data_IF_735892002612
#
_entry.id   IF_735892002612
#
_cell.length_a   1.000
_cell.length_b   1.000
_cell.length_c   1.000
_cell.angle_alpha   90.00
_cell.angle_beta   90.00
_cell.angle_gamma   90.00
#
_symmetry.space_group_name_H-M   'P 1'
#
loop_
_entity.id
_entity.type
_entity.pdbx_description
1 polymer ?
#
# COMPACT_ATOMS: atom_id res chain seq x y z
N UNK A 1 -3.32 13.40 -38.53
CA UNK A 1 -4.19 13.48 -37.90
C UNK A 1 -3.62 13.91 -36.71
N UNK A 2 -3.49 14.69 -35.71
CA UNK A 2 -3.53 15.28 -34.67
C UNK A 2 -5.02 15.03 -33.65
N UNK A 3 -5.41 14.11 -32.76
CA UNK A 3 -6.07 14.18 -31.64
C UNK A 3 -6.30 14.99 -30.57
N UNK A 4 -6.40 15.91 -30.42
CA UNK A 4 -6.41 17.15 -28.93
C UNK A 4 -7.08 16.50 -27.95
N UNK A 5 -6.89 15.51 -27.37
CA UNK A 5 -7.74 15.39 -25.88
C UNK A 5 -7.06 16.44 -25.15
N UNK A 6 -8.57 17.04 -25.10
CA UNK A 6 -8.64 18.02 -24.08
C UNK A 6 -8.54 17.67 -22.77
N UNK A 7 -7.67 17.90 -21.72
CA UNK A 7 -8.05 17.48 -20.45
C UNK A 7 -8.91 18.57 -19.46
N UNK A 8 -9.58 18.01 -18.96
CA UNK A 8 -10.81 19.15 -18.36
C UNK A 8 -9.95 19.19 -17.09
N UNK A 9 -9.25 19.69 -16.38
CA UNK A 9 -9.21 20.14 -15.26
C UNK A 9 -10.13 20.47 -14.18
N UNK A 10 -11.33 19.31 -14.05
CA UNK A 10 -12.29 19.82 -12.59
C UNK A 10 -11.75 19.49 -11.54
N UNK A 11 -10.75 20.16 -10.81
CA UNK A 11 -10.12 20.45 -9.25
C UNK A 11 -11.18 21.21 -8.83
N UNK A 12 -12.38 20.07 -7.59
CA UNK A 12 -13.54 20.77 -7.68
C UNK A 12 -12.82 21.11 -5.57
N UNK A 13 -12.86 22.76 -5.49
CA UNK A 13 -12.31 23.04 -4.64
C UNK A 13 -13.93 23.16 -3.67
N UNK A 14 -13.62 21.83 -2.33
CA UNK A 14 -14.74 21.79 -1.36
C UNK A 14 -15.06 22.88 -0.31
N UNK A 15 -15.66 24.04 -0.83
CA UNK A 15 -15.95 25.09 -0.35
C UNK A 15 -16.75 24.42 1.31
N UNK A 16 -16.47 25.21 2.84
CA UNK A 16 -17.41 24.96 3.63
C UNK A 16 -17.86 25.69 4.14
N UNK A 17 -19.27 25.27 3.11
CA UNK A 17 -20.85 25.44 4.06
C UNK A 17 -20.96 24.64 4.53
N UNK A 18 -21.37 25.00 6.14
CA UNK A 18 -21.82 24.47 7.29
C UNK A 18 -23.21 24.36 6.62
N UNK A 19 -23.92 23.27 5.69
CA UNK A 19 -25.26 23.04 6.24
C UNK A 19 -24.99 22.05 7.21
N UNK A 20 -26.40 21.68 8.13
CA UNK A 20 -26.51 20.56 9.13
C UNK A 20 -26.28 19.45 8.34
N UNK A 21 -24.57 19.33 8.04
CA UNK A 21 -24.48 17.92 7.08
C UNK A 21 -25.14 16.40 8.02
N UNK A 22 -25.39 15.63 7.25
CA UNK A 22 -25.98 14.54 8.13
C UNK A 22 -25.03 13.87 8.67
N UNK A 23 -25.27 13.30 10.10
CA UNK A 23 -23.60 12.48 10.67
C UNK A 23 -23.76 11.65 9.81
N UNK A 24 -22.30 10.62 9.08
CA UNK A 24 -22.52 9.52 8.59
C UNK A 24 -21.71 8.79 9.73
N UNK A 25 -22.11 7.81 9.37
CA UNK A 25 -21.71 5.93 9.89
C UNK A 25 -20.12 5.72 9.02
N UNK A 26 -18.92 5.66 9.80
CA UNK A 26 -18.10 5.20 9.59
C UNK A 26 -17.29 4.23 10.20
N UNK A 27 -17.20 3.12 9.54
CA UNK A 27 -16.60 1.51 10.24
C UNK A 27 -15.25 1.34 9.84
N UNK A 28 -14.55 0.24 10.82
CA UNK A 28 -13.11 -0.06 10.84
C UNK A 28 -13.36 -1.31 10.93
N UNK A 29 -13.03 -1.67 10.08
CA UNK A 29 -12.74 -3.13 10.33
C UNK A 29 -10.90 -3.76 10.13
N UNK A 30 -10.55 -5.00 11.01
CA UNK A 30 -9.35 -5.36 10.67
C UNK A 30 -9.35 -5.78 9.27
N UNK A 31 -7.66 -5.76 8.78
CA UNK A 31 -7.74 -5.88 7.59
C UNK A 31 -7.38 -7.76 7.65
N UNK A 32 -8.43 -8.46 7.02
CA UNK A 32 -7.98 -9.66 7.03
C UNK A 32 -7.22 -10.38 5.55
N UNK A 33 -6.71 -9.23 5.12
CA UNK A 33 -5.07 -9.93 4.71
C UNK A 33 -4.23 -10.78 4.80
N UNK A 34 -3.79 -11.74 4.24
CA UNK A 34 -2.56 -12.40 5.24
C UNK A 34 -1.44 -11.68 5.61
N UNK A 35 -0.84 -12.00 6.92
CA UNK A 35 0.31 -11.04 7.23
C UNK A 35 -0.03 -9.56 7.68
N UNK A 36 -0.89 -9.01 7.57
CA UNK A 36 -1.36 -7.37 7.94
C UNK A 36 -1.49 -7.40 9.15
N UNK A 37 -0.51 -6.44 10.24
CA UNK A 37 -1.05 -6.20 10.99
C UNK A 37 -0.91 -4.81 11.84
N UNK A 38 -0.75 -4.15 10.68
CA UNK A 38 -1.28 -2.67 11.00
C UNK A 38 -2.50 -2.03 11.47
N UNK A 39 -2.48 -1.07 12.60
CA UNK A 39 -3.62 -0.65 13.02
C UNK A 39 -3.65 0.57 11.98
N UNK A 40 -4.73 0.89 11.51
CA UNK A 40 -4.88 2.83 10.93
C UNK A 40 -5.58 3.15 11.37
N UNK A 41 -6.01 3.32 12.44
CA UNK A 41 -6.42 4.45 13.14
C UNK A 41 -6.17 4.04 15.12
N UNK A 42 -5.60 4.79 15.65
CA UNK A 42 -5.10 5.00 16.95
C UNK A 42 -5.75 5.81 17.47
N UNK A 43 -6.72 5.53 18.72
CA UNK A 43 -7.86 6.13 19.95
C UNK A 43 -7.14 7.34 20.07
N UNK A 44 -6.04 8.02 20.06
CA UNK A 44 -4.80 9.12 20.72
C UNK A 44 -5.09 10.27 19.26
N UNK A 45 -5.43 9.40 17.72
CA UNK A 45 -5.59 10.52 17.10
C UNK A 45 -7.30 10.94 16.32
N UNK A 46 -7.78 10.30 17.46
CA UNK A 46 -9.50 10.65 17.41
C UNK A 46 -9.81 11.95 17.75
N UNK A 47 -9.90 13.04 16.84
CA UNK A 47 -10.03 13.94 17.31
C UNK A 47 -11.10 14.62 16.55
N UNK A 48 -12.54 15.45 17.28
CA UNK A 48 -13.71 16.28 16.56
C UNK A 48 -13.84 15.48 15.21
N UNK A 49 -13.81 14.32 14.74
CA UNK A 49 -14.43 13.65 13.71
C UNK A 49 -15.72 14.26 13.78
N UNK A 50 -16.05 14.00 12.06
CA UNK A 50 -17.23 14.98 11.76
C UNK A 50 -18.41 12.98 11.70
N UNK A 51 -17.80 12.28 11.61
CA UNK A 51 -18.51 11.10 11.53
C UNK A 51 -18.84 9.93 12.80
N UNK A 52 -19.50 9.24 13.20
CA UNK A 52 -19.91 8.41 14.09
C UNK A 52 -19.37 7.19 13.84
N UNK A 53 -18.00 7.00 14.01
CA UNK A 53 -17.36 5.48 14.20
C UNK A 53 -17.78 4.42 14.91
N UNK A 54 -17.26 3.62 14.16
CA UNK A 54 -18.13 2.15 14.77
C UNK A 54 -16.37 1.11 14.46
N UNK A 55 -15.90 0.47 15.40
CA UNK A 55 -15.11 -0.09 15.61
C UNK A 55 -14.91 -1.78 15.49
N UNK A 56 -14.65 -2.66 15.11
CA UNK A 56 -14.44 -4.23 15.30
C UNK A 56 -13.74 -4.33 16.18
N UNK A 57 -14.27 -5.42 16.98
CA UNK A 57 -13.54 -5.70 18.09
C UNK A 57 -12.41 -6.27 17.66
N UNK A 58 -11.50 -5.81 18.70
CA UNK A 58 -9.93 -6.39 19.23
C UNK A 58 -9.22 -5.31 17.62
N UNK A 59 -9.57 -4.84 17.19
CA UNK A 59 -9.22 -3.64 15.89
C UNK A 59 -7.68 -3.50 16.30
N UNK A 60 -7.36 -3.17 17.72
CA UNK A 60 -6.16 -2.55 18.37
C UNK A 60 -5.16 -4.03 18.55
N UNK A 61 -6.12 -5.05 18.15
CA UNK A 61 -4.81 -6.33 19.16
C UNK A 61 -3.14 -6.12 18.77
N UNK A 62 -2.73 -6.21 17.74
CA UNK A 62 -1.65 -6.07 17.15
C UNK A 62 -0.72 -4.82 18.47
N UNK A 63 -1.27 -3.98 18.70
CA UNK A 63 -0.53 -3.07 19.04
C UNK A 63 -0.44 -3.19 20.61
N UNK A 64 -1.19 -3.90 21.49
CA UNK A 64 -1.82 -3.94 22.72
C UNK A 64 -2.86 -2.73 23.01
N UNK A 65 -3.77 -2.60 22.33
CA UNK A 65 -4.51 -1.54 22.31
C UNK A 65 -5.53 -2.15 22.59
N UNK A 66 -6.09 -1.90 23.63
CA UNK A 66 -7.71 -2.79 24.01
C UNK A 66 -9.30 -2.00 23.51
N UNK A 67 -10.41 -2.44 23.12
CA UNK A 67 -11.47 -2.06 23.39
C UNK A 67 -11.81 -0.96 23.36
N UNK A 68 -11.50 -0.83 25.12
CA UNK A 68 -11.92 -0.05 26.07
C UNK A 68 -11.30 1.33 25.70
N UNK A 69 -9.73 1.33 25.42
CA UNK A 69 -9.63 2.76 24.90
C UNK A 69 -9.85 3.50 23.54
N UNK A 70 -10.69 2.74 22.69
CA UNK A 70 -11.60 3.16 21.19
C UNK A 70 -12.66 3.69 21.68
N UNK A 71 -13.43 3.03 22.94
CA UNK A 71 -14.72 3.18 23.55
C UNK A 71 -14.15 4.72 24.17
N UNK A 72 -13.25 4.73 25.00
CA UNK A 72 -13.15 5.74 25.98
C UNK A 72 -12.81 7.11 24.78
N UNK A 73 -12.18 6.82 23.19
CA UNK A 73 -12.11 7.86 22.76
C UNK A 73 -13.62 8.12 21.64
N UNK A 74 -14.74 7.76 22.44
CA UNK A 74 -15.88 7.50 21.80
C UNK A 74 -17.01 7.05 20.15
N UNK A 75 -15.56 6.04 20.20
CA UNK A 75 -16.03 4.92 19.19
C UNK A 75 -16.93 4.33 20.16
N UNK A 76 -18.02 3.09 19.29
CA UNK A 76 -18.63 1.76 19.27
C UNK A 76 -17.71 0.74 18.90
N UNK A 77 -17.62 -0.22 19.86
CA UNK A 77 -17.35 -1.88 19.65
C UNK A 77 -18.31 -2.54 19.22
N UNK A 78 -17.78 -3.22 17.92
CA UNK A 78 -19.19 -3.81 17.74
C UNK A 78 -18.00 -4.86 16.92
N UNK A 79 -19.11 -6.27 16.61
CA UNK A 79 -18.69 -7.14 15.92
C UNK A 79 -18.53 -7.41 14.37
N UNK A 80 -17.31 -7.63 13.73
CA UNK A 80 -17.33 -7.18 12.06
C UNK A 80 -18.71 -7.35 11.14
N UNK A 81 -19.65 -8.07 11.41
CA UNK A 81 -20.71 -8.39 10.78
C UNK A 81 -21.75 -6.94 10.82
N UNK A 82 -21.33 -6.59 12.32
CA UNK A 82 -22.30 -5.40 12.85
C UNK A 82 -21.33 -4.07 12.43
N UNK A 83 -20.66 -4.09 12.17
CA UNK A 83 -19.88 -3.09 11.95
C UNK A 83 -20.25 -2.63 10.00
N UNK A 84 -20.13 -3.87 9.50
CA UNK A 84 -20.63 -3.52 8.05
C UNK A 84 -22.18 -3.60 8.02
N UNK A 85 -22.79 -3.85 8.76
CA UNK A 85 -24.29 -4.17 8.45
C UNK A 85 -24.81 -2.55 9.50
N UNK A 86 -23.77 -1.88 9.85
CA UNK A 86 -24.47 -0.49 10.66
C UNK A 86 -24.08 0.83 9.80
N UNK A 87 -22.68 0.19 9.10
CA UNK A 87 -22.02 1.29 8.33
C UNK A 87 -22.49 2.04 7.55
N UNK A 88 -22.74 3.17 6.85
CA UNK A 88 -22.83 3.94 5.63
C UNK A 88 -21.42 3.66 4.41
N UNK A 89 -19.91 4.11 5.26
CA UNK A 89 -19.04 3.60 4.50
C UNK A 89 -18.29 2.31 5.17
N UNK A 90 -17.46 2.12 5.29
CA UNK A 90 -16.33 0.82 6.06
C UNK A 90 -14.89 1.65 5.22
N UNK A 91 -14.16 1.49 6.08
CA UNK A 91 -12.28 1.30 5.97
C UNK A 91 -12.07 -0.22 6.13
N UNK A 92 -11.31 -0.24 5.42
CA UNK A 92 -10.47 -1.54 5.42
C UNK A 92 -8.64 -1.22 5.16
N UNK A 93 -7.73 -1.68 5.59
CA UNK A 93 -6.73 -1.17 5.07
C UNK A 93 -6.44 -1.52 3.89
N UNK A 94 -6.68 -3.14 3.91
CA UNK A 94 -6.10 -3.71 2.56
C UNK A 94 -7.45 -3.93 1.96
N UNK A 95 -7.52 -4.45 0.29
CA UNK A 95 -8.95 -4.61 -0.26
C UNK A 95 -9.43 -5.94 0.53
N UNK A 96 -10.82 -5.62 0.83
CA UNK A 96 -11.65 -6.67 1.48
C UNK A 96 -11.64 -7.79 0.97
N UNK A 97 -11.71 -8.70 1.97
CA UNK A 97 -11.75 -10.15 0.91
C UNK A 97 -12.84 -11.27 0.67
N UNK A 98 -12.61 -11.85 -0.04
CA UNK A 98 -13.93 -12.50 -0.27
C UNK A 98 -14.93 -13.21 0.61
N UNK A 99 -14.25 -13.51 1.85
CA UNK A 99 -15.11 -13.88 3.52
C UNK A 99 -16.18 -13.15 3.77
N UNK A 100 -15.86 -11.62 3.44
CA UNK A 100 -16.62 -10.77 3.60
C UNK A 100 -17.70 -9.81 3.01
N UNK A 101 -17.81 -10.50 1.46
CA UNK A 101 -18.37 -9.87 0.46
C UNK A 101 -20.29 -10.11 0.47
N UNK A 102 -20.26 -10.95 1.26
CA UNK A 102 -21.61 -11.28 1.66
C UNK A 102 -22.31 -9.75 2.92
N UNK A 103 -21.54 -9.38 3.75
CA UNK A 103 -21.44 -8.23 4.31
C UNK A 103 -21.75 -7.11 3.92
N UNK A 104 -21.09 -6.48 2.51
CA UNK A 104 -21.17 -5.38 1.67
C UNK A 104 -22.42 -5.12 0.98
N UNK A 105 -23.05 -4.03 1.91
CA UNK A 105 -24.55 -3.48 1.28
C UNK A 105 -24.52 -2.85 0.00
N UNK A 106 -25.62 -3.00 -0.94
CA UNK A 106 -25.74 -2.29 -1.78
C UNK A 106 -25.37 0.06 -1.46
N UNK A 107 -24.45 0.24 -2.52
CA UNK A 107 -24.81 2.00 -2.19
C UNK A 107 -23.42 1.62 -1.13
N UNK A 108 -23.33 1.06 -0.86
CA UNK A 108 -21.98 1.39 0.40
C UNK A 108 -20.43 2.01 0.60
N UNK A 109 -20.29 3.05 0.90
CA UNK A 109 -18.56 3.15 0.29
C UNK A 109 -17.47 2.74 1.16
N UNK A 110 -16.96 2.19 0.26
CA UNK A 110 -15.59 1.15 0.48
C UNK A 110 -14.49 2.11 0.78
N UNK A 111 -13.65 1.96 1.60
CA UNK A 111 -12.54 2.49 1.46
C UNK A 111 -11.40 2.20 1.80
N UNK A 112 -9.88 2.35 1.04
CA UNK A 112 -8.77 1.57 1.33
C UNK A 112 -7.92 1.84 0.37
N UNK A 113 -6.59 0.42 0.22
CA UNK A 113 -6.01 0.35 -0.54
C UNK A 113 -6.86 -0.78 -1.54
N UNK A 114 -7.62 -0.44 -2.67
CA UNK A 114 -8.31 -1.31 -3.19
C UNK A 114 -7.50 -1.66 -4.30
N UNK A 115 -6.93 -1.28 -4.90
CA UNK A 115 -5.87 -1.65 -6.10
C UNK A 115 -7.14 -1.69 -7.42
N UNK A 116 -7.98 -1.15 -7.89
CA UNK A 116 -9.16 -1.01 -8.80
C UNK A 116 -8.70 -1.85 -10.16
N UNK A 117 -7.33 -1.37 -10.80
CA UNK A 117 -7.23 -2.15 -11.87
C UNK A 117 -5.98 -3.00 -11.83
N UNK A 118 -5.47 -3.50 -10.95
CA UNK A 118 -4.58 -4.02 -10.02
C UNK A 118 -5.31 -5.26 -9.39
N UNK A 119 -4.71 -5.76 -8.03
CA UNK A 119 -5.45 -6.81 -7.56
C UNK A 119 -7.24 -7.02 -7.15
N UNK A 120 -7.18 -6.06 -7.20
CA UNK A 120 -8.69 -5.44 -6.99
C UNK A 120 -9.65 -5.19 -7.99
N UNK A 121 -9.52 -5.76 -9.38
CA UNK A 121 -9.87 -5.97 -10.54
C UNK A 121 -10.98 -6.97 -10.17
N UNK A 122 -11.05 -8.19 -10.08
CA UNK A 122 -12.11 -8.66 -9.41
C UNK A 122 -12.98 -8.48 -8.37
N UNK A 123 -12.65 -7.56 -7.44
CA UNK A 123 -13.28 -6.61 -6.50
C UNK A 123 -14.09 -6.37 -7.41
N UNK A 124 -13.56 -5.25 -8.05
CA UNK A 124 -14.63 -4.04 -8.83
C UNK A 124 -15.82 -4.76 -9.73
N UNK A 125 -15.14 -6.26 -10.64
CA UNK A 125 -16.63 -6.48 -11.19
C UNK A 125 -17.57 -7.05 -10.38
N UNK A 126 -16.66 -7.84 -9.42
CA UNK A 126 -18.09 -9.09 -8.90
C UNK A 126 -18.94 -8.28 -7.41
N UNK A 127 -18.10 -7.62 -7.06
CA UNK A 127 -18.87 -6.39 -5.90
C UNK A 127 -18.99 -5.06 -5.89
N UNK A 128 -17.81 -4.10 -6.33
CA UNK A 128 -18.76 -2.85 -6.44
C UNK A 128 -19.39 -2.57 -7.49
N UNK A 129 -19.13 -3.04 -8.94
CA UNK A 129 -19.89 -2.74 -9.88
C UNK A 129 -21.30 -3.24 -9.87
N UNK A 130 -21.81 -4.90 -9.30
CA UNK A 130 -23.24 -5.18 -9.25
C UNK A 130 -23.95 -4.50 -7.90
N UNK A 131 -22.47 -4.05 -6.66
CA UNK A 131 -23.45 -3.63 -5.77
C UNK A 131 -23.37 -1.50 -5.91
N UNK A 132 -23.46 -1.74 -6.93
CA UNK A 132 -23.05 0.01 -6.77
C UNK A 132 -22.27 0.37 -5.80
N UNK A 133 -21.14 0.22 -5.44
CA UNK A 133 -20.36 0.49 -4.46
C UNK A 133 -19.51 2.11 -4.89
N UNK A 134 -19.00 3.17 -4.20
CA UNK A 134 -18.65 3.92 -3.84
C UNK A 134 -16.71 3.29 -3.49
N UNK A 135 -16.00 3.28 -4.27
CA UNK A 135 -14.77 2.70 -3.89
C UNK A 135 -14.21 4.02 -3.87
N UNK A 136 -13.30 3.91 -2.54
CA UNK A 136 -12.02 5.17 -2.54
C UNK A 136 -10.60 4.54 -2.54
N UNK A 137 -9.92 4.29 -3.68
CA UNK A 137 -8.67 3.72 -3.68
C UNK A 137 -8.15 5.14 -3.19
N UNK A 138 -6.92 5.22 -2.25
CA UNK A 138 -5.97 5.80 -1.44
C UNK A 138 -4.65 5.33 -2.00
N UNK A 139 -4.30 4.23 -2.92
CA UNK A 139 -2.66 3.63 -2.75
C UNK A 139 -2.58 4.04 -3.67
N UNK A 140 -2.62 4.80 -4.75
CA UNK A 140 -1.99 5.37 -6.05
C UNK A 140 -1.54 6.73 -5.55
N UNK A 141 -0.68 7.09 -6.49
CA UNK A 141 -0.13 8.22 -6.32
C UNK A 141 -0.90 9.64 -6.24
N UNK A 142 -2.22 9.12 -6.63
CA UNK A 142 -3.49 10.70 -7.07
C UNK A 142 -4.78 9.24 -6.55
N UNK A 143 -4.90 9.18 -4.84
CA UNK A 143 -5.78 8.85 -4.30
C UNK A 143 -7.61 9.20 -5.07
N UNK A 144 -8.15 8.44 -5.50
CA UNK A 144 -9.41 8.43 -6.54
C UNK A 144 -10.83 8.09 -6.04
N UNK A 145 -11.79 8.38 -6.53
CA UNK A 145 -13.13 7.82 -6.33
C UNK A 145 -13.64 6.85 -7.54
N UNK A 146 -14.04 5.65 -7.29
CA UNK A 146 -14.57 4.89 -9.06
C UNK A 146 -15.81 4.77 -8.25
N UNK A 147 -16.74 4.66 -8.97
CA UNK A 147 -17.81 4.64 -9.33
C UNK A 147 -18.79 4.23 -10.34
N UNK A 148 -18.52 2.67 -10.95
CA UNK A 148 -18.70 2.14 -12.16
C UNK A 148 -18.15 1.92 -13.43
N UNK A 149 -18.13 3.25 -14.16
CA UNK A 149 -17.32 3.78 -15.14
C UNK A 149 -16.56 5.10 -15.03
N UNK A 150 -16.85 5.41 -13.91
CA UNK A 150 -16.63 6.91 -13.28
C UNK A 150 -15.43 6.83 -12.46
N UNK A 151 -14.48 7.53 -12.86
CA UNK A 151 -12.88 7.73 -11.81
C UNK A 151 -13.27 9.39 -11.77
N UNK A 152 -12.88 9.99 -10.17
CA UNK A 152 -12.45 11.04 -10.02
C UNK A 152 -11.55 11.40 -9.10
N UNK A 153 -10.42 12.00 -9.59
CA UNK A 153 -9.59 12.22 -8.35
C UNK A 153 -10.03 13.04 -7.19
N UNK A 154 -9.12 12.61 -6.37
CA UNK A 154 -9.73 13.26 -4.96
C UNK A 154 -8.67 14.36 -4.70
N UNK A 155 -8.98 15.27 -3.61
CA UNK A 155 -7.49 16.56 -2.81
C UNK A 155 -7.44 15.50 -2.19
N UNK A 156 -7.09 14.77 -1.72
CA UNK A 156 -6.45 14.00 -0.57
C UNK A 156 -4.75 14.23 -1.40
N UNK A 157 -4.00 14.33 -0.47
CA UNK A 157 -2.63 14.34 -0.82
C UNK A 157 -1.90 13.03 -1.06
N UNK A 158 -1.01 12.88 -1.95
CA UNK A 158 -0.63 12.10 -2.80
C UNK A 158 0.65 11.46 -1.53
N UNK A 159 1.22 12.33 -0.48
CA UNK A 159 1.97 11.71 0.05
C UNK A 159 1.46 11.14 1.16
N UNK A 160 0.40 10.71 1.40
CA UNK A 160 0.06 10.05 2.58
C UNK A 160 0.55 8.49 2.78
N UNK A 161 1.19 8.28 1.39
CA UNK A 161 2.05 6.79 1.82
C UNK A 161 2.84 6.62 1.68
N UNK A 162 4.00 7.51 1.50
CA UNK A 162 5.33 7.67 1.68
C UNK A 162 6.14 6.81 2.19
N UNK A 163 5.69 7.14 3.79
CA UNK A 163 6.45 6.95 4.59
C UNK A 163 6.14 5.09 4.64
N UNK A 164 4.85 4.64 4.74
CA UNK A 164 4.44 3.10 4.41
C UNK A 164 5.44 2.96 3.00
N UNK A 165 5.42 3.66 1.91
CA UNK A 165 6.47 3.20 0.91
C UNK A 165 8.31 2.81 1.25
N UNK A 166 8.28 3.89 2.18
CA UNK A 166 9.78 3.53 3.17
C UNK A 166 10.05 2.39 3.73
N UNK A 167 9.03 2.34 4.45
CA UNK A 167 9.29 0.63 5.27
C UNK A 167 8.77 -0.66 4.41
N UNK A 168 8.57 -0.11 3.66
CA UNK A 168 8.28 -1.24 2.03
C UNK A 168 9.67 -2.00 2.04
N UNK A 169 10.45 -0.82 1.86
CA UNK A 169 12.30 -1.35 1.20
C UNK A 169 12.91 -1.45 2.69
N UNK A 170 12.27 -0.65 3.63
CA UNK A 170 13.57 -0.87 5.02
C UNK A 170 13.32 -2.34 5.73
N UNK A 171 11.94 -2.78 5.56
CA UNK A 171 11.70 -3.82 6.45
C UNK A 171 11.79 -5.30 5.52
N UNK A 172 11.71 -5.11 4.31
CA UNK A 172 11.95 -6.11 3.39
C UNK A 172 13.27 -6.41 3.02
N UNK A 173 14.12 -5.21 3.08
CA UNK A 173 15.55 -5.77 3.04
C UNK A 173 15.67 -6.22 4.21
N UNK A 174 15.42 -6.03 5.58
CA UNK A 174 16.06 -6.66 6.73
C UNK A 174 15.67 -7.92 6.92
N UNK A 175 13.82 -8.11 6.37
CA UNK A 175 14.08 -9.40 6.76
C UNK A 175 14.35 -10.35 5.56
N UNK A 176 14.80 -10.01 4.32
CA UNK A 176 15.29 -11.08 3.56
C UNK A 176 16.90 -10.97 3.67
N UNK A 177 17.70 -9.78 3.87
CA UNK A 177 18.87 -10.59 5.00
C UNK A 177 18.74 -11.33 5.90
N UNK A 178 18.21 -10.97 6.92
CA UNK A 178 17.81 -12.05 7.76
C UNK A 178 17.60 -13.60 7.45
N UNK A 179 16.88 -13.97 6.62
CA UNK A 179 16.11 -15.14 6.30
C UNK A 179 16.93 -15.51 5.35
N UNK A 180 18.05 -14.84 4.45
CA UNK A 180 19.06 -15.47 3.63
C UNK A 180 20.57 -16.16 4.62
N UNK A 181 20.23 -15.25 5.82
CA UNK A 181 21.44 -15.71 6.61
C UNK A 181 22.26 -14.66 6.78
N UNK A 182 22.31 -13.25 5.65
CA UNK A 182 23.53 -12.47 6.02
C UNK A 182 23.52 -11.17 6.59
N UNK A 183 24.75 -10.88 7.60
CA UNK A 183 24.19 -9.57 7.71
C UNK A 183 25.68 -8.91 6.86
N UNK A 184 25.33 -7.96 5.93
CA UNK A 184 26.24 -6.99 4.77
C UNK A 184 27.57 -7.07 5.65
N UNK A 185 28.59 -6.97 5.31
CA UNK A 185 30.00 -6.25 5.09
C UNK A 185 30.62 -5.56 4.98
N UNK A 186 31.70 -4.80 4.59
CA UNK A 186 32.74 -4.41 3.58
C UNK A 186 32.65 -4.85 2.34
N UNK A 187 32.98 -5.93 2.56
CA UNK A 187 33.33 -7.02 1.50
C UNK A 187 32.47 -7.43 0.68
N UNK A 188 30.70 -7.08 0.39
CA UNK A 188 29.21 -7.39 0.09
C UNK A 188 29.33 -5.98 -0.50
N UNK A 189 29.11 -6.36 -2.12
CA UNK A 189 29.00 -5.27 -2.60
C UNK A 189 27.26 -5.25 -3.05
N UNK A 190 26.84 -4.17 -2.85
CA UNK A 190 25.18 -3.60 -3.07
C UNK A 190 24.79 -2.61 -3.54
N UNK A 191 23.82 -3.03 -4.84
CA UNK A 191 23.46 -2.33 -5.40
C UNK A 191 22.25 -2.14 -5.01
N UNK A 192 21.36 -0.82 -4.72
CA UNK A 192 19.91 -0.59 -4.90
C UNK A 192 19.60 0.34 -6.54
N UNK A 193 18.26 -0.16 -6.53
CA UNK A 193 18.02 0.21 -7.69
C UNK A 193 16.70 1.10 -7.20
N UNK A 194 16.63 2.42 -8.08
CA UNK A 194 15.54 3.37 -7.57
C UNK A 194 15.87 4.35 -7.08
N UNK A 195 15.04 5.75 -6.83
CA UNK A 195 15.74 6.63 -5.80
C UNK A 195 14.30 7.40 -5.33
N UNK A 196 13.15 6.49 -5.33
CA UNK A 196 12.01 6.51 -4.84
C UNK A 196 11.93 6.04 -3.04
N UNK A 197 11.09 6.27 -2.81
CA UNK A 197 10.99 5.33 -0.98
C UNK A 197 11.17 4.34 -0.60
N UNK A 198 10.63 3.47 -1.20
CA UNK A 198 10.92 2.21 -1.47
C UNK A 198 12.83 2.02 -1.35
N UNK A 199 13.24 2.47 -2.22
CA UNK A 199 14.98 2.38 -2.37
C UNK A 199 15.27 3.16 -1.49
N UNK A 200 15.03 4.33 -1.18
CA UNK A 200 15.38 4.97 0.38
C UNK A 200 15.48 4.21 1.59
N UNK A 201 14.37 3.42 1.21
CA UNK A 201 14.60 2.35 2.64
C UNK A 201 14.94 1.18 2.52
N UNK A 202 15.06 0.47 1.61
CA UNK A 202 16.20 -0.31 1.29
C UNK A 202 17.36 0.04 1.50
N UNK A 203 17.88 1.29 0.70
CA UNK A 203 19.28 1.94 1.26
C UNK A 203 19.83 2.49 2.71
N UNK A 204 19.07 2.82 3.46
CA UNK A 204 19.18 2.94 4.73
C UNK A 204 18.89 1.87 5.55
N UNK A 205 18.43 0.84 5.65
CA UNK A 205 18.48 -1.05 5.85
C UNK A 205 19.87 -1.11 5.91
N UNK A 206 20.64 -0.96 4.47
CA UNK A 206 21.92 -1.59 4.59
C UNK A 206 23.01 -0.80 4.45
N UNK A 207 22.68 0.59 4.08
CA UNK A 207 23.81 1.32 4.93
C UNK A 207 23.85 1.51 6.34
N UNK A 208 23.31 0.92 7.25
CA UNK A 208 23.81 0.51 9.01
C UNK A 208 24.91 -0.88 8.92
N UNK A 209 25.19 -1.38 8.11
CA UNK A 209 26.10 -2.67 7.95
C UNK A 209 27.04 -2.30 6.62
N UNK A 210 26.97 -2.17 5.75
CA UNK A 210 28.20 -1.51 5.05
C UNK A 210 28.26 -0.37 4.08
N UNK A 211 29.48 -0.01 3.68
CA UNK A 211 29.22 1.63 2.87
C UNK A 211 29.60 0.76 1.49
N UNK A 212 29.25 -0.27 1.54
CA UNK A 212 29.67 -0.87 0.08
C UNK A 212 28.57 -1.48 -0.75
N UNK A 213 27.72 0.17 -0.90
CA UNK A 213 26.65 0.41 -1.46
C UNK A 213 26.15 1.11 -2.42
N UNK A 214 25.65 1.17 -3.11
CA UNK A 214 25.89 1.64 -4.39
C UNK A 214 24.12 1.91 -5.39
N UNK A 215 23.33 3.35 -5.26
CA UNK A 215 22.59 3.23 -5.38
C UNK A 215 22.29 3.72 -6.70
N UNK A 216 21.21 3.24 -7.75
CA UNK A 216 21.15 3.54 -9.25
C UNK A 216 19.79 3.85 -9.26
N UNK A 217 19.86 5.23 -10.34
CA UNK A 217 18.29 5.62 -10.29
C UNK A 217 18.34 6.42 -11.73
N UNK A 218 17.43 6.59 -12.37
CA UNK A 218 17.26 6.62 -14.03
C UNK A 218 17.97 6.76 -15.19
N UNK A 219 19.50 7.90 -14.22
CA UNK A 219 20.31 8.16 -14.82
C UNK A 219 21.39 7.62 -14.91
N UNK A 220 21.45 6.46 -13.93
CA UNK A 220 22.01 5.52 -13.75
C UNK A 220 22.51 4.27 -13.93
N UNK A 221 21.32 4.02 -14.35
CA UNK A 221 20.85 2.53 -14.44
C UNK A 221 21.83 1.93 -15.62
N UNK A 222 21.89 3.28 -17.08
CA UNK A 222 22.85 2.20 -17.89
C UNK A 222 24.74 1.91 -17.46
N UNK A 223 25.28 2.73 -16.16
CA UNK A 223 26.07 2.05 -15.52
C UNK A 223 26.04 0.81 -14.67
N UNK A 224 24.39 0.64 -14.21
CA UNK A 224 24.50 -0.67 -13.71
C UNK A 224 24.40 -1.74 -14.54
N UNK A 225 23.68 -1.24 -15.71
CA UNK A 225 23.74 -2.64 -16.58
C UNK A 225 25.13 -3.17 -17.37
N UNK A 226 26.09 -1.90 -17.24
CA UNK A 226 27.74 -2.46 -17.31
C UNK A 226 28.24 -3.06 -15.88
N UNK A 227 27.96 -3.05 -14.85
CA UNK A 227 28.12 -3.41 -13.94
C UNK A 227 27.27 -4.56 -12.65
N UNK A 228 26.39 -5.14 -13.18
CA UNK A 228 25.68 -5.79 -12.25
C UNK A 228 25.95 -6.63 -11.88
N UNK A 229 26.76 -7.36 -12.97
CA UNK A 229 27.44 -8.90 -12.28
C UNK A 229 28.17 -8.70 -11.20
N UNK A 230 28.71 -7.85 -10.80
CA UNK A 230 29.90 -7.76 -9.93
C UNK A 230 29.26 -7.04 -8.52
N UNK A 231 27.72 -7.25 -8.12
CA UNK A 231 26.89 -6.64 -7.10
C UNK A 231 26.66 -8.65 -6.46
N UNK A 232 26.50 -8.37 -5.23
CA UNK A 232 26.69 -9.86 -4.53
C UNK A 232 24.64 -9.85 -3.97
N UNK A 233 24.66 -8.57 -3.77
CA UNK A 233 23.37 -8.46 -3.41
C UNK A 233 22.57 -7.57 -4.69
N UNK A 234 21.29 -7.75 -5.13
CA UNK A 234 20.87 -6.33 -5.77
C UNK A 234 19.32 -6.39 -5.16
N UNK A 235 19.13 -4.90 -4.65
CA UNK A 235 17.66 -4.57 -4.15
C UNK A 235 17.08 -3.72 -4.86
N UNK A 236 15.82 -4.25 -5.63
CA UNK A 236 15.28 -3.58 -6.53
C UNK A 236 14.04 -2.72 -5.45
N UNK A 237 13.53 -1.39 -5.71
CA UNK A 237 13.00 -0.59 -5.20
C UNK A 237 12.33 0.03 -6.37
N UNK A 238 12.17 -0.34 -7.81
CA UNK A 238 11.54 0.17 -8.93
C UNK A 238 10.65 -0.53 -9.56
N UNK A 239 9.28 0.08 -9.68
CA UNK A 239 8.00 -0.75 -10.34
C UNK A 239 8.31 -0.40 -12.12
N UNK A 240 8.34 -1.02 -12.83
CA UNK A 240 8.41 -0.60 -14.08
C UNK A 240 6.44 -1.20 -14.54
N UNK A 241 5.82 -1.83 -14.12
CA UNK A 241 4.44 -1.93 -14.80
C UNK A 241 4.62 -3.31 -15.78
N UNK A 242 3.50 -4.07 -15.79
CA UNK A 242 3.26 -4.80 -16.80
C UNK A 242 3.69 -4.11 -18.50
N UNK A 243 3.91 -4.98 -19.13
CA UNK A 243 4.46 -4.90 -20.63
C UNK A 243 5.82 -3.80 -20.95
N UNK A 244 6.32 -3.33 -19.98
CA UNK A 244 7.89 -2.39 -20.22
C UNK A 244 8.62 -3.45 -19.80
N UNK A 245 9.93 -3.40 -20.54
CA UNK A 245 11.02 -3.81 -20.34
C UNK A 245 11.59 -3.87 -18.98
N UNK A 246 12.14 -4.90 -19.16
CA UNK A 246 12.64 -5.43 -17.52
C UNK A 246 13.64 -4.74 -17.44
N UNK A 247 14.23 -4.00 -15.85
CA UNK A 247 15.49 -3.60 -15.87
C UNK A 247 16.68 -4.85 -15.80
N UNK A 248 16.38 -5.89 -14.94
CA UNK A 248 17.04 -7.18 -14.87
C UNK A 248 16.45 -8.09 -15.74
N UNK A 249 16.82 -8.95 -17.00
CA UNK A 249 16.26 -9.57 -18.12
C UNK A 249 16.91 -10.93 -17.75
N UNK A 250 15.86 -11.94 -17.89
CA UNK A 250 16.75 -13.58 -17.77
C UNK A 250 18.00 -14.03 -18.43
N UNK A 251 18.26 -12.91 -19.31
CA UNK A 251 19.61 -12.99 -19.98
C UNK A 251 20.89 -12.40 -18.95
N UNK A 252 20.52 -11.09 -18.44
CA UNK A 252 21.23 -10.54 -17.79
C UNK A 252 21.18 -11.39 -16.42
N UNK A 253 20.85 -11.96 -15.84
CA UNK A 253 20.66 -13.23 -14.70
C UNK A 253 21.45 -14.15 -15.04
N UNK A 254 21.71 -14.79 -16.23
CA UNK A 254 22.58 -15.63 -16.38
C UNK A 254 24.27 -15.57 -16.20
N UNK A 255 24.46 -13.94 -16.48
CA UNK A 255 25.48 -13.22 -15.84
C UNK A 255 25.90 -13.32 -14.31
N UNK A 256 25.32 -13.06 -13.46
CA UNK A 256 25.30 -12.89 -12.05
C UNK A 256 26.22 -13.90 -11.53
N UNK A 257 26.78 -13.90 -10.54
CA UNK A 257 27.54 -14.52 -9.64
C UNK A 257 26.68 -15.94 -9.30
N UNK A 258 27.20 -16.63 -9.09
CA UNK A 258 26.57 -18.23 -8.26
C UNK A 258 25.95 -17.33 -6.79
N UNK A 259 24.94 -17.62 -5.86
CA UNK A 259 24.95 -16.85 -5.08
C UNK A 259 24.50 -15.82 -4.61
N UNK A 260 24.35 -14.96 -5.70
CA UNK A 260 24.04 -14.03 -6.13
C UNK A 260 22.40 -13.65 -5.17
N UNK A 261 22.25 -12.58 -4.43
CA UNK A 261 21.19 -12.36 -3.97
C UNK A 261 20.31 -11.40 -4.41
N UNK A 262 18.83 -11.38 -4.85
CA UNK A 262 18.26 -10.55 -5.71
C UNK A 262 16.79 -10.31 -4.61
N UNK A 263 16.85 -9.09 -4.02
CA UNK A 263 15.61 -8.70 -3.19
C UNK A 263 14.66 -8.02 -3.90
N UNK A 264 13.79 -8.14 -4.07
CA UNK A 264 12.26 -7.34 -4.74
C UNK A 264 11.60 -6.78 -3.80
N UNK A 265 11.73 -5.28 -3.04
CA UNK A 265 11.15 -4.43 -2.33
C UNK A 265 9.88 -4.04 -2.97
N UNK A 266 9.86 -3.67 -4.26
CA UNK A 266 9.10 -3.24 -4.89
C UNK A 266 7.71 -4.02 -4.77
N UNK A 267 8.01 -4.97 -4.93
CA UNK A 267 6.77 -6.46 -5.11
C UNK A 267 6.43 -6.33 -6.61
N UNK A 268 6.98 -6.06 -7.59
CA UNK A 268 7.02 -5.77 -9.13
C UNK A 268 7.02 -7.32 -9.74
N UNK A 269 6.31 -8.15 -9.21
CA UNK A 269 6.67 -9.81 -9.65
C UNK A 269 6.42 -9.72 -11.22
N UNK A 270 7.75 -10.49 -11.43
CA UNK A 270 8.28 -10.62 -13.12
C UNK A 270 7.97 -9.53 -14.04
N UNK A 271 8.07 -8.26 -13.79
CA UNK A 271 8.45 -7.03 -14.44
C UNK A 271 9.40 -6.32 -14.04
N UNK A 272 9.45 -5.83 -13.29
CA UNK A 272 11.22 -5.03 -12.95
C UNK A 272 12.45 -6.38 -13.09
N UNK A 273 12.15 -7.24 -12.56
CA UNK A 273 13.56 -8.58 -12.42
C UNK A 273 12.21 -9.81 -12.96
N UNK A 274 12.77 -9.78 -14.29
CA UNK A 274 12.37 -10.59 -15.24
C UNK A 274 11.92 -12.11 -14.76
N UNK A 275 10.58 -12.50 -14.61
CA UNK A 275 10.56 -14.12 -14.29
C UNK A 275 10.42 -14.57 -12.76
N UNK A 276 10.89 -13.12 -12.02
CA UNK A 276 10.46 -13.58 -10.50
C UNK A 276 9.26 -13.38 -9.99
N UNK A 277 9.00 -13.90 -9.13
CA UNK A 277 7.31 -14.56 -8.76
C UNK A 277 7.11 -13.93 -7.50
N UNK A 278 5.92 -13.86 -6.87
CA UNK A 278 6.05 -13.54 -5.38
C UNK A 278 6.03 -14.32 -4.36
N UNK A 279 6.91 -14.49 -3.50
CA UNK A 279 6.96 -15.38 -2.21
C UNK A 279 5.79 -14.60 -0.88
N UNK A 280 6.16 -15.39 0.21
CA UNK A 280 5.76 -15.33 1.57
C UNK A 280 6.50 -15.06 2.16
N UNK A 281 5.82 -13.96 3.49
CA UNK A 281 6.29 -14.10 5.01
C UNK A 281 7.38 -15.56 5.38
N UNK A 282 6.56 -16.70 5.25
CA UNK A 282 7.15 -17.96 5.66
C UNK A 282 7.97 -18.38 4.90
N UNK A 283 7.74 -18.44 3.55
CA UNK A 283 8.36 -19.49 2.35
C UNK A 283 9.00 -18.12 1.55
N UNK A 284 9.75 -16.80 2.02
CA UNK A 284 10.23 -15.95 1.58
C UNK A 284 11.45 -16.03 0.36
N UNK A 285 12.24 -16.82 0.51
CA UNK A 285 13.36 -17.04 -0.58
C UNK A 285 13.39 -18.43 -1.59
N UNK A 286 13.45 -18.46 -2.51
CA UNK A 286 13.86 -19.57 -3.57
C UNK A 286 15.06 -19.08 -4.36
N UNK A 287 15.30 -20.43 -4.76
CA UNK A 287 16.49 -20.44 -5.74
C UNK A 287 16.08 -20.74 -7.04
N UNK A 288 16.71 -20.42 -8.03
CA UNK A 288 16.87 -20.64 -9.32
C UNK A 288 18.00 -20.60 -10.08
N UNK A 289 18.45 -21.15 -10.89
CA UNK A 289 19.76 -21.52 -11.92
C UNK A 289 21.08 -21.04 -11.09
N UNK A 290 21.00 -21.08 -9.66
CA UNK A 290 22.45 -20.75 -8.44
C UNK A 290 22.30 -19.32 -7.75
N UNK A 291 21.13 -18.56 -8.46
CA UNK A 291 20.73 -17.42 -7.98
C UNK A 291 19.37 -17.51 -6.82
N UNK A 292 19.38 -16.95 -6.06
CA UNK A 292 18.60 -16.30 -4.85
C UNK A 292 17.93 -15.30 -5.20
N UNK A 293 16.48 -15.35 -4.52
CA UNK A 293 15.32 -14.36 -4.82
C UNK A 293 14.56 -13.93 -4.02
N UNK A 294 13.73 -13.01 -3.28
CA UNK A 294 13.26 -12.66 -1.95
C UNK A 294 12.08 -11.31 -3.00
N UNK A 295 10.51 -11.69 -2.85
CA UNK A 295 10.12 -11.08 -3.43
C UNK A 295 8.02 -11.06 -2.64
N UNK A 296 8.78 -10.38 -1.26
CA UNK A 296 7.65 -10.45 -0.68
C UNK A 296 6.41 -9.44 -0.38
N UNK A 297 5.36 -9.58 -0.60
CA UNK A 297 4.36 -8.31 -0.85
C UNK A 297 4.16 -7.88 0.81
N UNK A 298 3.85 -6.50 0.98
CA UNK A 298 2.99 -6.63 2.22
C UNK A 298 4.08 -5.82 3.33
N UNK A 299 5.40 -6.28 2.81
CA UNK A 299 6.47 -5.75 3.72
C UNK A 299 6.28 -4.53 5.09
N UNK A 300 5.75 -3.87 4.44
CA UNK A 300 5.35 -2.58 6.12
C UNK A 300 4.73 -2.89 6.99
N UNK A 301 4.10 -4.50 6.83
CA UNK A 301 3.21 -5.22 7.93
C UNK A 301 3.96 -5.47 9.12
N UNK A 302 5.34 -5.87 8.47
CA UNK A 302 6.54 -6.14 9.14
C UNK A 302 7.33 -5.22 10.46
N UNK A 303 6.88 -4.25 10.55
CA UNK A 303 7.08 -2.74 10.82
C UNK A 303 5.75 -1.98 11.39
N UNK A 304 4.86 -3.02 11.64
CA UNK A 304 3.90 -2.57 12.25
C UNK A 304 3.60 -1.64 13.03
N UNK A 305 4.40 -2.05 14.34
CA UNK A 305 4.41 -0.95 15.30
C UNK A 305 5.03 0.58 14.82
N UNK A 306 5.87 0.83 14.19
CA UNK A 306 6.50 2.16 13.33
C UNK A 306 5.34 2.26 12.57
N UNK A 307 5.03 1.38 11.87
CA UNK A 307 3.75 2.14 10.24
C UNK A 307 2.59 2.88 11.11
N UNK A 308 2.25 1.99 11.97
CA UNK A 308 0.69 2.16 12.34
C UNK A 308 0.43 3.36 12.76
N UNK A 309 1.06 3.75 13.74
CA UNK A 309 1.31 5.71 14.26
C UNK A 309 0.95 6.26 13.00
N UNK A 310 2.15 6.25 12.11
CA UNK A 310 1.80 7.04 11.12
C UNK A 310 0.84 7.14 10.06
N UNK A 311 0.34 6.03 10.22
CA UNK A 311 -1.24 5.36 9.13
C UNK A 311 -2.13 6.41 9.79
N UNK A 312 -2.09 6.38 11.24
CA UNK A 312 -3.09 6.84 11.93
C UNK A 312 -3.11 8.33 12.05
N UNK A 313 -2.21 8.42 12.18
CA UNK A 313 -1.96 10.29 12.15
C UNK A 313 -2.34 10.46 10.93
N UNK A 314 -2.03 9.99 9.82
CA UNK A 314 -2.60 11.30 8.36
C UNK A 314 -3.23 10.46 7.55
N UNK A 315 -3.75 9.43 7.80
CA UNK A 315 -5.53 8.73 7.70
C UNK A 315 -6.22 9.93 8.78
N UNK A 316 -6.69 9.97 9.77
CA UNK A 316 -6.98 10.89 10.70
C UNK A 316 -7.23 12.05 10.07
N UNK A 317 -6.11 12.47 10.02
CA UNK A 317 -6.31 13.98 9.35
C UNK A 317 -6.62 14.44 8.00
N UNK A 318 -6.60 13.49 7.15
CA UNK A 318 -7.15 13.49 5.60
C UNK A 318 -8.07 12.99 5.23
N UNK A 319 -8.76 11.80 5.60
CA UNK A 319 -9.39 10.77 5.66
C UNK A 319 -10.85 11.21 6.76
N UNK A 320 -10.18 9.95 7.58
CA UNK A 320 -11.27 10.42 8.87
C UNK A 320 -11.75 11.47 9.83
N UNK A 321 -11.39 12.38 9.56
CA UNK A 321 -12.00 13.28 10.24
C UNK A 321 -12.94 14.32 9.69
N UNK A 322 -13.03 14.34 8.29
CA UNK A 322 -14.05 14.56 7.30
C UNK A 322 -15.40 13.85 7.28
N UNK A 323 -16.57 14.23 7.17
CA UNK A 323 -17.63 13.24 7.21
C UNK A 323 -17.49 12.81 5.34
N UNK A 324 -17.57 11.32 5.35
CA UNK A 324 -17.26 10.71 4.64
C UNK A 324 -18.40 11.05 3.11
N UNK A 325 -19.64 11.48 3.39
CA UNK A 325 -20.40 11.68 3.00
C UNK A 325 -19.76 13.02 0.94
N UNK A 326 -18.96 13.61 1.53
CA UNK A 326 -17.96 14.27 0.35
C UNK A 326 -17.75 13.57 -0.47
N UNK A 327 -17.26 11.92 -0.49
CA UNK A 327 -17.52 11.20 -1.45
C UNK A 327 -18.78 11.03 -2.57
N UNK A 328 -19.68 11.15 -2.08
CA UNK A 328 -21.46 10.77 -2.95
C UNK A 328 -21.52 12.34 -3.43
N UNK A 329 -21.15 13.79 -2.64
CA UNK A 329 -21.08 14.64 -3.04
C UNK A 329 -20.23 14.81 -4.62
N UNK A 330 -19.29 14.47 -4.43
CA UNK A 330 -18.30 14.67 -5.81
C UNK A 330 -18.62 13.76 -6.27
N UNK A 331 -19.48 12.65 -6.45
CA UNK A 331 -20.14 11.80 -7.77
C UNK A 331 -21.10 12.85 -8.81
N UNK A 332 -22.05 13.64 -7.35
CA UNK A 332 -23.11 14.71 -8.00
C UNK A 332 -22.08 15.96 -9.06
N UNK A 333 -21.18 16.21 -8.31
CA UNK A 333 -20.99 17.34 -8.80
C UNK A 333 -20.14 16.66 -10.44
N UNK A 334 -19.76 15.88 -10.53
CA UNK A 334 -19.28 15.43 -11.74
C UNK A 334 -19.86 14.83 -13.20
N UNK A 335 -21.23 15.60 -12.41
CA UNK A 335 -21.99 15.03 -13.82
C UNK A 335 -21.87 15.94 -15.16
#
# INVERSE_FOLDING_TARGET
MKGDTKLVNNTICISKNRKKEKIMILGFIKANFPGERRVPLLPQDITDFDNQLLIETGFGEFLDIEDVEYEKAGCKILSREEVFKQSEAIFSLKLIQPSDYDYIKKGQIIIGWTHPYGSGKSFMKEQAIPKELIVVDLDNNFPAIYYKDKVIETQIPSGIMERNSFFAGYAGTLDALLKFGILPDESTRIAVLGSGNVSQGAFHAVSKFSSNVKMFYRRTLPVFKETFCTYDIIINGIEVGAGNAPILSLEDQKQLKRGSFIIDTAADAGNTIEGNHFTTMKDSIYKEKGIYYYCVPNTPSMAYRNVSPMLSKQLSKYIFKENVEIFKEALKQSK
#
